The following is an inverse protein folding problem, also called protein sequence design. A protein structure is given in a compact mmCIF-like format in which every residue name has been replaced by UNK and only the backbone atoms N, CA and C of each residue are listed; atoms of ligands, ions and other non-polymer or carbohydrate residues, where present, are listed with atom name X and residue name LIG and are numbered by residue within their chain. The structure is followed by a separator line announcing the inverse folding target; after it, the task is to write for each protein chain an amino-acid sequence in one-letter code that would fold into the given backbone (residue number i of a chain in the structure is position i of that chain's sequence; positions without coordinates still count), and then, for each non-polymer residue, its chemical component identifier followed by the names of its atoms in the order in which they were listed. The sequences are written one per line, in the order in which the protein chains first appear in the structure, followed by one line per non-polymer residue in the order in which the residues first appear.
data_IF_461378322567
#
_entry.id   IF_461378322567
#
_cell.length_a   1.000
_cell.length_b   1.000
_cell.length_c   1.000
_cell.angle_alpha   90.00
_cell.angle_beta   90.00
_cell.angle_gamma   90.00
#
_symmetry.space_group_name_H-M   'P 1'
#
loop_
_entity.id
_entity.type
_entity.pdbx_description
1 polymer ?
#
# COMPACT_ATOMS: atom_id res chain seq x y z
N UNK A 1 1.84 3.62 5.02
CA UNK A 1 0.52 3.81 4.24
C UNK A 1 -0.61 2.75 5.41
N UNK A 2 -1.30 3.68 5.95
CA UNK A 2 -2.46 3.18 7.49
C UNK A 2 -3.72 2.15 6.80
N UNK A 3 -3.62 1.23 7.12
CA UNK A 3 -5.33 0.68 6.95
C UNK A 3 -5.74 -0.13 8.45
N UNK A 4 -7.07 0.49 7.92
CA UNK A 4 -7.53 1.00 9.04
C UNK A 4 -9.14 -0.16 9.27
N UNK A 5 -9.53 -1.08 9.82
CA UNK A 5 -10.49 -1.67 9.81
C UNK A 5 -12.37 -0.78 10.84
N UNK A 6 -12.90 -0.24 9.86
CA UNK A 6 -14.00 0.83 10.78
C UNK A 6 -15.11 -0.18 10.78
N UNK A 7 -15.07 -1.66 10.06
CA UNK A 7 -16.55 -2.58 10.38
C UNK A 7 -16.41 -3.23 11.53
N UNK A 8 -17.15 -3.65 12.16
CA UNK A 8 -17.69 -4.24 13.61
C UNK A 8 -17.28 -5.95 13.39
N UNK A 9 -16.49 -6.58 12.34
CA UNK A 9 -16.12 -7.48 12.38
C UNK A 9 -14.51 -7.86 11.81
N UNK A 10 -13.93 -8.77 12.23
CA UNK A 10 -12.57 -9.04 11.27
C UNK A 10 -12.78 -9.02 10.01
N UNK A 11 -11.46 -8.39 9.74
CA UNK A 11 -11.61 -8.69 7.83
C UNK A 11 -10.28 -8.77 7.75
N UNK A 12 -9.79 -9.87 6.69
CA UNK A 12 -8.77 -10.28 6.29
C UNK A 12 -8.78 -9.42 4.64
N UNK A 13 -7.63 -8.90 4.52
CA UNK A 13 -7.13 -8.23 2.80
C UNK A 13 -5.85 -8.85 2.89
N UNK A 14 -5.77 -8.89 1.62
CA UNK A 14 -4.25 -9.60 0.74
C UNK A 14 -4.05 -7.88 0.58
N UNK A 15 -2.48 -8.05 -0.24
CA UNK A 15 -2.18 -7.05 -0.77
C UNK A 15 -0.83 -7.31 -1.75
N UNK A 16 -0.35 -6.71 -3.09
CA UNK A 16 0.79 -6.60 -3.73
C UNK A 16 1.52 -5.22 -4.29
N UNK A 17 2.72 -5.20 -4.19
CA UNK A 17 3.35 -3.88 -4.81
C UNK A 17 3.32 -4.16 -7.00
N UNK A 18 2.95 -3.14 -7.03
CA UNK A 18 3.03 -3.12 -8.77
C UNK A 18 3.96 -1.59 -9.34
N UNK A 19 4.98 -1.61 -9.72
CA UNK A 19 5.84 -1.07 -10.22
C UNK A 19 5.82 -0.30 -11.51
N UNK A 20 5.35 0.95 -11.35
CA UNK A 20 5.25 1.79 -12.65
C UNK A 20 6.72 1.93 -13.34
N UNK A 21 7.12 1.61 -14.17
CA UNK A 21 7.75 2.00 -15.23
C UNK A 21 7.73 2.87 -16.31
N UNK A 22 8.53 4.01 -16.76
CA UNK A 22 8.44 5.00 -17.87
C UNK A 22 7.64 4.16 -18.95
N UNK A 23 6.58 4.46 -19.84
CA UNK A 23 6.47 3.93 -21.10
C UNK A 23 6.04 2.34 -21.47
N UNK A 24 6.17 1.23 -20.27
CA UNK A 24 5.73 0.28 -20.46
C UNK A 24 4.93 -0.19 -18.78
N UNK A 25 4.85 -1.49 -19.25
CA UNK A 25 4.08 -2.02 -17.71
C UNK A 25 5.52 -2.62 -17.12
N UNK A 26 5.39 -2.60 -15.66
CA UNK A 26 6.58 -2.76 -14.52
C UNK A 26 5.95 -3.98 -13.95
N UNK A 27 7.14 -4.57 -12.93
CA UNK A 27 7.18 -5.41 -12.31
C UNK A 27 6.06 -5.40 -11.62
N UNK A 28 5.97 -6.54 -10.60
CA UNK A 28 4.91 -6.41 -9.32
C UNK A 28 5.26 -8.27 -8.82
N UNK A 29 4.71 -7.86 -7.19
CA UNK A 29 4.96 -8.98 -6.56
C UNK A 29 3.67 -10.07 -6.72
N UNK A 30 3.81 -11.26 -6.08
CA UNK A 30 2.78 -12.04 -6.40
C UNK A 30 1.67 -11.37 -4.77
N UNK A 31 0.39 -11.84 -4.61
CA UNK A 31 -0.43 -11.53 -3.79
C UNK A 31 0.45 -11.93 -2.19
N UNK A 32 0.36 -11.14 -1.60
CA UNK A 32 1.04 -11.54 0.03
C UNK A 32 -0.16 -12.07 0.19
N UNK A 33 0.45 -13.08 1.55
CA UNK A 33 -0.60 -13.71 2.77
C UNK A 33 -1.29 -12.72 3.01
N UNK A 34 -2.60 -12.70 3.81
CA UNK A 34 -3.52 -12.09 4.23
C UNK A 34 -3.18 -11.51 5.63
N UNK A 35 -3.12 -10.41 5.78
CA UNK A 35 -3.17 -9.48 6.62
C UNK A 35 -4.92 -10.00 7.66
N UNK A 36 -4.77 -9.90 8.81
CA UNK A 36 -6.07 -9.92 9.42
C UNK A 36 -6.60 -8.78 10.49
N UNK A 37 -7.32 -8.00 10.64
CA UNK A 37 -7.66 -6.79 10.72
C UNK A 37 -8.97 -7.08 12.01
N UNK A 38 -8.95 -7.14 12.97
CA UNK A 38 -10.04 -7.31 13.91
C UNK A 38 -10.55 -6.06 13.91
N UNK A 39 -11.86 -5.24 14.73
CA UNK A 39 -12.73 -4.43 14.75
C UNK A 39 -11.81 -3.53 15.67
N UNK A 40 -11.67 -2.56 15.00
CA UNK A 40 -10.90 -0.81 15.06
C UNK A 40 -9.45 -1.09 14.98
N UNK A 41 -9.08 -2.21 14.25
CA UNK A 41 -7.50 -2.48 14.26
C UNK A 41 -6.93 -1.92 13.16
N UNK A 42 -6.43 -1.23 13.16
CA UNK A 42 -4.61 -0.77 12.30
C UNK A 42 -3.85 -0.99 11.85
N UNK A 43 -2.92 -1.21 10.94
CA UNK A 43 -1.81 -1.20 10.80
C UNK A 43 -1.03 -0.66 9.78
N UNK A 44 0.00 -0.60 9.90
CA UNK A 44 0.99 0.60 9.04
C UNK A 44 1.57 -0.59 7.97
N UNK A 45 1.74 -0.09 6.85
CA UNK A 45 2.98 -0.55 5.83
C UNK A 45 3.41 0.63 5.47
N UNK A 46 4.80 0.72 5.96
CA UNK A 46 6.50 1.48 5.47
C UNK A 46 6.44 0.91 4.62
N UNK A 47 8.17 1.80 3.87
CA UNK A 47 8.78 1.57 3.11
C UNK A 47 9.99 0.80 3.15
N UNK A 48 9.80 0.22 4.23
CA UNK A 48 11.49 -0.85 4.29
C UNK A 48 10.30 -2.45 3.87
N UNK A 49 8.93 -2.56 4.62
CA UNK A 49 8.45 -3.50 4.20
C UNK A 49 7.94 -3.90 2.62
N UNK A 50 7.45 -2.45 2.46
CA UNK A 50 7.38 -2.71 0.69
C UNK A 50 8.77 -3.23 -0.29
N UNK A 51 9.90 -2.60 0.34
CA UNK A 51 11.54 -2.90 -0.26
C UNK A 51 11.32 -4.75 0.07
N UNK A 52 11.11 -5.20 1.49
CA UNK A 52 11.58 -6.47 1.56
C UNK A 52 10.25 -7.43 0.58
N UNK A 53 9.44 -7.19 0.81
CA UNK A 53 8.47 -7.93 0.20
C UNK A 53 9.08 -7.92 -1.73
N UNK A 54 9.35 -7.14 -2.45
CA UNK A 54 9.90 -6.64 -3.49
C UNK A 54 11.19 -7.04 -3.53
N UNK A 55 11.79 -7.73 -2.47
CA UNK A 55 12.81 -8.68 -2.40
C UNK A 55 12.53 -9.66 -2.64
N UNK A 56 11.62 -10.40 -1.52
CA UNK A 56 10.57 -11.86 -1.24
C UNK A 56 10.44 -12.33 -2.86
N UNK A 57 9.88 -11.21 -3.67
CA UNK A 57 9.75 -11.16 -5.02
C UNK A 57 10.79 -11.69 -6.12
N UNK A 58 12.13 -10.96 -5.82
CA UNK A 58 13.34 -10.99 -6.65
C UNK A 58 13.42 -9.54 -7.36
N UNK A 59 12.56 -9.25 -6.64
CA UNK A 59 12.50 -7.64 -7.52
C UNK A 59 13.51 -6.66 -6.97
N UNK A 60 14.55 -6.10 -7.33
CA UNK A 60 15.76 -5.17 -6.94
C UNK A 60 15.14 -3.55 -7.75
N UNK A 61 14.26 -2.42 -6.86
CA UNK A 61 14.12 -1.59 -7.79
C UNK A 61 15.02 -0.27 -7.57
N UNK A 62 15.12 0.39 -8.49
CA UNK A 62 16.08 1.87 -8.29
C UNK A 62 16.05 2.43 -7.25
N UNK A 63 16.67 3.26 -6.87
CA UNK A 63 16.62 3.95 -5.35
C UNK A 63 15.26 4.84 -4.70
N UNK A 64 14.95 5.48 -6.56
CA UNK A 64 13.29 6.07 -6.11
C UNK A 64 12.94 5.46 -7.29
N UNK A 65 11.74 4.81 -7.20
CA UNK A 65 10.76 4.52 -7.79
C UNK A 65 9.16 4.51 -7.50
N UNK A 66 8.28 4.22 -8.53
CA UNK A 66 7.20 4.78 -8.39
C UNK A 66 6.19 3.79 -8.40
N UNK A 67 4.77 3.95 -8.14
CA UNK A 67 3.55 2.37 -8.21
C UNK A 67 3.23 2.45 -7.45
N UNK A 68 2.80 1.35 -7.33
CA UNK A 68 0.67 1.26 -6.63
C UNK A 68 1.26 0.11 -5.36
N UNK A 69 0.72 0.18 -4.32
CA UNK A 69 0.45 -0.21 -3.26
C UNK A 69 -0.95 -1.13 -3.24
N UNK A 70 -1.46 -2.11 -3.82
CA UNK A 70 -2.76 -2.72 -4.12
C UNK A 70 -3.08 -3.25 -2.66
N UNK A 71 -4.02 -3.05 -2.23
CA UNK A 71 -5.14 -3.64 -1.20
C UNK A 71 -6.39 -4.80 -2.10
N UNK A 72 -6.55 -5.86 -1.93
CA UNK A 72 -7.63 -6.29 -2.27
C UNK A 72 -8.44 -6.73 -0.84
N UNK A 73 -9.34 -6.41 -0.38
CA UNK A 73 -10.35 -7.35 0.69
C UNK A 73 -11.83 -6.86 0.11
N UNK A 74 -12.63 -8.29 1.10
CA UNK A 74 -14.19 -8.35 0.82
C UNK A 74 -14.52 -7.19 1.13
N UNK A 75 -14.27 -6.72 2.14
CA UNK A 75 -15.17 -5.30 3.53
C UNK A 75 -14.50 -4.26 2.81
N UNK A 76 -14.86 -2.74 3.17
CA UNK A 76 -14.83 -1.63 3.48
C UNK A 76 -13.47 -0.86 3.64
N UNK A 77 -12.09 -0.89 3.60
CA UNK A 77 -11.35 -0.66 4.66
C UNK A 77 -11.27 0.98 4.51
N UNK A 78 -10.29 1.48 5.82
CA UNK A 78 -9.87 3.16 5.64
C UNK A 78 -8.86 3.11 5.59
N UNK A 79 -8.31 3.64 4.32
CA UNK A 79 -6.76 3.77 3.98
C UNK A 79 -6.07 4.95 3.70
N UNK A 80 -5.25 5.35 4.44
CA UNK A 80 -4.72 6.93 4.34
C UNK A 80 -2.90 6.48 4.02
N UNK A 81 -2.41 7.21 2.80
CA UNK A 81 -1.06 6.91 2.61
C UNK A 81 -0.57 8.80 3.59
N UNK A 82 -0.02 8.58 4.58
CA UNK A 82 0.74 9.70 4.54
C UNK A 82 1.73 9.48 4.66
N UNK A 83 2.23 10.58 3.49
CA UNK A 83 3.87 10.60 3.43
C UNK A 83 4.75 11.84 4.08
N UNK A 84 5.26 11.81 5.03
CA UNK A 84 6.34 12.31 5.37
C UNK A 84 7.59 12.53 4.64
N UNK A 85 7.72 13.25 4.31
CA UNK A 85 9.52 13.21 3.76
C UNK A 85 10.01 14.09 4.24
N UNK A 86 11.10 13.64 5.38
CA UNK A 86 12.02 15.23 5.27
C UNK A 86 13.26 15.00 4.00
N UNK A 87 12.86 16.42 3.58
CA UNK A 87 14.12 16.45 2.20
C UNK A 87 15.30 15.72 2.04
N UNK A 88 16.03 16.20 3.08
CA UNK A 88 17.58 16.20 3.68
C UNK A 88 17.55 16.06 5.24
N UNK A 89 18.61 15.50 6.31
CA UNK A 89 18.62 15.66 7.02
C UNK A 89 18.46 17.16 8.13
N UNK A 90 17.98 17.82 8.92
CA UNK A 90 17.63 18.76 9.20
C UNK A 90 16.79 20.20 8.38
N UNK A 91 16.29 19.56 7.50
CA UNK A 91 14.94 20.17 6.39
C UNK A 91 13.72 20.28 7.45
N UNK A 92 12.70 20.83 6.62
CA UNK A 92 11.67 20.50 7.44
C UNK A 92 10.79 19.57 7.19
N UNK A 93 10.24 18.65 7.75
CA UNK A 93 8.69 17.78 7.20
C UNK A 93 7.88 18.52 6.35
N UNK A 94 7.93 17.47 4.97
CA UNK A 94 6.60 18.03 4.25
C UNK A 94 6.31 16.67 4.37
N UNK A 95 4.74 17.10 4.27
CA UNK A 95 3.13 16.99 4.61
C UNK A 95 2.76 16.94 3.53
N UNK A 96 2.28 15.36 2.83
CA UNK A 96 1.57 15.52 1.40
C UNK A 96 0.18 15.36 1.91
N UNK A 97 -1.54 15.72 1.56
CA UNK A 97 -2.04 15.53 1.75
C UNK A 97 -2.54 14.44 0.45
N UNK A 98 -3.30 13.47 1.00
CA UNK A 98 -4.03 12.64 -0.01
C UNK A 98 -5.69 12.04 0.52
N UNK A 99 -6.18 12.21 -0.76
CA UNK A 99 -7.76 12.30 -0.70
C UNK A 99 -7.82 10.56 -0.92
N UNK A 100 -9.08 9.95 -0.46
CA UNK A 100 -10.30 8.83 -0.48
C UNK A 100 -10.05 8.52 -2.21
N UNK A 101 -9.36 7.64 -3.07
CA UNK A 101 -10.17 6.88 -3.82
C UNK A 101 -11.28 6.11 -3.31
N UNK A 102 -12.39 6.27 -4.75
CA UNK A 102 -13.34 5.56 -4.43
C UNK A 102 -13.01 4.14 -4.62
N UNK A 103 -13.90 3.12 -4.00
CA UNK A 103 -14.27 1.87 -3.94
C UNK A 103 -14.16 1.79 -5.53
N UNK A 104 -13.14 1.22 -6.56
CA UNK A 104 -13.68 0.39 -7.64
C UNK A 104 -14.35 -0.65 -7.40
N UNK A 105 -15.63 -0.73 -8.03
CA UNK A 105 -16.51 -2.17 -8.28
C UNK A 105 -15.80 -2.78 -9.39
N UNK A 106 -15.26 -3.95 -9.30
CA UNK A 106 -14.76 -5.26 -10.71
C UNK A 106 -15.91 -5.33 -11.15
N UNK A 107 -16.46 -4.88 -12.18
CA UNK A 107 -17.71 -5.51 -13.18
C UNK A 107 -17.35 -6.78 -13.28
N UNK A 108 -18.38 -7.33 -13.04
CA UNK A 108 -18.92 -9.09 -13.03
C UNK A 108 -18.94 -9.44 -14.34
N UNK A 109 -18.13 -10.22 -15.09
CA UNK A 109 -18.19 -11.02 -16.01
C UNK A 109 -18.32 -12.34 -15.69
#
# INVERSE_FOLDING_TARGET
INVHNPGNEAVAFVHKVALAEPGRPGRHTSIVAPFRLAYDEATEVDCLQILRELAAGGITPPPFYTGFFVIQSTQPLDVVAVYTAAPNRGAPVVTLSTERVPVRVRGGG
#
